data_IF_613141117181
#
_entry.id   IF_613141117181
#
_cell.length_a   1.000
_cell.length_b   1.000
_cell.length_c   1.000
_cell.angle_alpha   90.00
_cell.angle_beta   90.00
_cell.angle_gamma   90.00
#
_symmetry.space_group_name_H-M   'P 1'
#
loop_
_entity.id
_entity.type
_entity.pdbx_description
1 polymer ?
#
# COMPACT_ATOMS: atom_id res chain seq x y z
N UNK A 1 -25.41 36.65 -33.32
CA UNK A 1 -23.62 36.54 -33.70
C UNK A 1 -23.50 35.53 -33.06
N UNK A 2 -23.04 34.23 -33.34
CA UNK A 2 -21.95 33.01 -32.05
C UNK A 2 -20.55 33.37 -31.93
N UNK A 3 -20.43 33.15 -30.75
CA UNK A 3 -18.72 33.05 -30.07
C UNK A 3 -18.80 32.13 -28.73
N UNK A 4 -18.95 30.96 -29.68
CA UNK A 4 -17.93 29.76 -29.47
C UNK A 4 -16.65 30.58 -27.84
N UNK A 5 -17.14 29.74 -26.37
CA UNK A 5 -15.92 27.78 -27.04
C UNK A 5 -16.34 27.17 -25.27
N UNK A 6 -17.33 26.84 -25.32
CA UNK A 6 -17.15 25.38 -24.31
C UNK A 6 -16.04 24.27 -25.08
N UNK A 7 -15.51 23.75 -23.56
CA UNK A 7 -15.09 22.53 -24.04
C UNK A 7 -13.42 22.93 -23.32
N UNK A 8 -12.90 23.47 -22.05
CA UNK A 8 -11.89 22.62 -21.93
C UNK A 8 -11.74 21.06 -20.40
N UNK A 9 -12.97 20.01 -21.10
CA UNK A 9 -12.82 19.10 -20.67
C UNK A 9 -12.11 17.96 -21.22
N UNK A 10 -10.35 18.55 -21.01
CA UNK A 10 -9.85 17.31 -21.81
C UNK A 10 -9.48 17.00 -20.09
N UNK A 11 -8.63 15.51 -20.43
CA UNK A 11 -8.27 14.77 -19.17
C UNK A 11 -7.47 15.59 -18.67
N UNK A 12 -7.63 15.69 -16.79
CA UNK A 12 -7.24 17.07 -15.90
C UNK A 12 -5.59 16.39 -16.41
N UNK A 13 -4.64 17.12 -16.86
CA UNK A 13 -2.85 16.75 -17.50
C UNK A 13 -2.93 17.09 -15.78
N UNK A 14 -2.24 15.81 -15.25
CA UNK A 14 -1.34 15.58 -14.03
C UNK A 14 -0.40 16.84 -13.85
N UNK A 15 -0.31 17.32 -12.89
CA UNK A 15 0.72 18.83 -12.91
C UNK A 15 2.23 17.92 -12.07
N UNK A 16 3.26 18.60 -12.39
CA UNK A 16 4.84 18.08 -11.65
C UNK A 16 4.38 18.16 -9.91
N UNK A 17 3.86 19.16 -9.92
CA UNK A 17 3.20 19.55 -8.41
C UNK A 17 2.25 18.56 -7.60
N UNK A 18 1.89 17.76 -8.35
CA UNK A 18 0.52 16.71 -7.74
C UNK A 18 1.58 15.51 -8.17
N UNK A 19 3.32 15.18 -8.85
CA UNK A 19 3.60 14.30 -9.12
C UNK A 19 4.94 14.32 -7.99
N UNK A 20 5.50 15.16 -7.55
CA UNK A 20 6.21 15.99 -6.69
C UNK A 20 5.11 15.46 -5.37
N UNK A 21 4.39 15.59 -4.83
CA UNK A 21 3.65 15.83 -3.73
C UNK A 21 3.18 14.17 -3.46
N UNK A 22 2.80 13.45 -5.18
CA UNK A 22 2.59 11.78 -4.66
C UNK A 22 4.07 11.12 -4.20
N UNK A 23 5.80 11.55 -4.83
CA UNK A 23 6.80 11.11 -4.39
C UNK A 23 6.81 11.36 -3.07
N UNK A 24 6.62 12.45 -2.31
CA UNK A 24 6.61 12.66 -1.20
C UNK A 24 5.89 11.75 -0.08
N UNK A 25 4.30 11.68 -0.54
CA UNK A 25 3.71 10.66 0.02
C UNK A 25 4.51 9.17 0.01
N UNK A 26 4.65 8.83 -1.04
CA UNK A 26 5.45 7.51 -0.89
C UNK A 26 6.79 7.56 -0.24
N UNK A 27 7.66 8.34 -0.13
CA UNK A 27 8.50 8.17 0.38
C UNK A 27 8.55 8.34 2.04
N UNK A 28 7.47 9.04 2.66
CA UNK A 28 6.79 8.80 4.15
C UNK A 28 6.50 6.98 4.29
N UNK A 29 5.61 6.39 3.47
CA UNK A 29 4.74 5.15 3.68
C UNK A 29 6.09 4.35 3.71
N UNK A 30 7.12 4.15 2.78
CA UNK A 30 7.69 3.52 1.97
C UNK A 30 9.45 3.36 3.18
N UNK A 31 9.47 2.06 4.31
CA UNK A 31 10.79 2.27 5.40
C UNK A 31 11.99 2.62 4.75
N UNK A 32 12.49 1.60 3.44
CA UNK A 32 13.56 1.82 3.05
C UNK A 32 14.56 2.65 2.46
N UNK A 33 13.19 3.76 1.96
CA UNK A 33 13.65 5.45 1.24
C UNK A 33 13.20 6.37 1.98
N UNK A 34 12.64 6.51 3.69
CA UNK A 34 12.06 7.05 3.91
C UNK A 34 13.01 7.60 5.70
N UNK A 35 14.47 6.69 5.58
CA UNK A 35 15.39 7.08 5.81
C UNK A 35 16.40 8.04 5.35
N UNK A 36 16.29 7.44 3.86
CA UNK A 36 17.35 7.93 2.87
C UNK A 36 17.33 9.59 2.52
N UNK A 37 18.26 10.32 2.55
CA UNK A 37 18.17 11.86 2.10
C UNK A 37 17.53 11.85 0.99
N UNK A 38 16.88 12.62 0.80
CA UNK A 38 15.79 13.28 -0.25
C UNK A 38 16.68 13.34 -1.71
N UNK A 39 17.66 14.42 -1.57
CA UNK A 39 18.78 14.69 -2.97
C UNK A 39 19.32 13.42 -3.48
N UNK A 40 18.85 12.42 -2.74
CA UNK A 40 20.03 11.31 -3.67
C UNK A 40 18.93 10.66 -4.11
N UNK A 41 17.54 10.27 -4.58
CA UNK A 41 16.82 9.34 -4.41
C UNK A 41 16.12 9.90 -5.67
N UNK A 42 16.17 9.13 -7.03
CA UNK A 42 15.44 9.45 -8.18
C UNK A 42 14.00 8.84 -8.02
N UNK A 43 13.17 9.50 -8.64
CA UNK A 43 11.38 8.84 -9.15
C UNK A 43 11.53 7.46 -8.92
N UNK A 44 11.81 7.33 -10.27
CA UNK A 44 12.22 6.15 -10.96
C UNK A 44 12.89 4.92 -9.34
N UNK A 45 13.58 5.42 -8.90
CA UNK A 45 13.70 4.26 -7.62
C UNK A 45 12.64 4.36 -6.12
N UNK A 46 12.26 5.24 -6.36
CA UNK A 46 11.03 5.88 -4.86
C UNK A 46 9.54 4.85 -5.95
N UNK A 47 9.15 4.70 -7.17
CA UNK A 47 8.30 3.87 -7.61
C UNK A 47 8.86 2.54 -7.22
N UNK A 48 10.25 2.07 -8.15
CA UNK A 48 10.75 0.75 -7.44
C UNK A 48 10.91 0.51 -6.36
N UNK A 49 11.16 0.89 -5.01
CA UNK A 49 11.17 0.63 -3.72
C UNK A 49 9.67 0.33 -3.24
N UNK A 50 8.42 1.60 -3.72
CA UNK A 50 7.27 1.43 -3.38
C UNK A 50 6.56 -0.23 -4.17
N UNK A 51 7.05 -0.23 -5.18
CA UNK A 51 6.37 -1.63 -5.63
C UNK A 51 6.86 -2.74 -5.04
N UNK A 52 8.23 -2.70 -4.66
CA UNK A 52 8.57 -3.72 -4.18
C UNK A 52 8.53 -4.32 -2.42
N UNK A 53 8.37 -3.34 -1.58
CA UNK A 53 7.73 -2.73 -0.57
C UNK A 53 6.20 -3.62 -0.64
N UNK A 54 5.24 -3.03 -1.43
CA UNK A 54 3.96 -3.76 -1.82
C UNK A 54 3.95 -5.35 -1.91
N UNK A 55 4.91 -5.69 -2.76
CA UNK A 55 4.84 -7.04 -3.04
C UNK A 55 5.63 -7.71 -1.94
N UNK A 56 6.17 -7.26 -0.87
CA UNK A 56 6.45 -7.89 0.38
C UNK A 56 5.66 -8.04 1.31
N UNK A 57 5.01 -6.28 1.60
CA UNK A 57 3.79 -6.94 2.18
C UNK A 57 2.78 -7.99 1.57
N UNK A 58 2.56 -7.84 0.96
CA UNK A 58 1.69 -9.26 0.41
C UNK A 58 1.76 -10.60 0.91
N UNK A 59 3.40 -10.63 0.43
CA UNK A 59 4.25 -12.09 1.07
C UNK A 59 3.80 -12.39 2.36
N UNK A 60 4.44 -11.05 3.33
CA UNK A 60 4.33 -11.23 4.76
C UNK A 60 2.43 -11.60 5.16
N UNK A 61 1.68 -10.87 4.65
CA UNK A 61 0.00 -11.29 4.25
C UNK A 61 0.05 -12.47 4.40
N UNK A 62 0.25 -12.91 3.30
CA UNK A 62 -0.26 -14.21 2.67
C UNK A 62 0.43 -15.27 3.77
N UNK A 63 1.91 -15.20 3.97
CA UNK A 63 2.67 -16.56 4.58
C UNK A 63 2.39 -15.85 6.36
N UNK A 64 1.93 -14.92 6.65
CA UNK A 64 0.93 -14.80 8.29
C UNK A 64 -0.27 -15.63 8.17
N UNK A 65 -1.35 -15.23 7.46
CA UNK A 65 -2.33 -15.50 7.13
C UNK A 65 -2.40 -17.65 7.34
N UNK A 66 -1.32 -17.97 6.13
CA UNK A 66 -1.22 -19.51 6.35
C UNK A 66 -0.92 -20.05 7.59
N UNK A 67 0.26 -19.40 8.13
CA UNK A 67 0.43 -19.44 9.80
C UNK A 67 -0.07 -19.72 10.84
N UNK A 68 -0.77 -18.57 10.61
CA UNK A 68 -2.30 -18.59 11.76
C UNK A 68 -3.12 -19.53 11.09
N UNK A 69 -3.35 -20.13 10.32
CA UNK A 69 -4.41 -21.04 9.50
C UNK A 69 -3.98 -22.49 9.98
N UNK A 70 -2.58 -22.71 10.16
CA UNK A 70 -2.02 -23.64 11.00
C UNK A 70 -2.13 -23.79 12.25
N UNK A 71 -1.65 -22.79 12.60
CA UNK A 71 -1.72 -22.74 14.26
C UNK A 71 -3.50 -22.85 14.80
N UNK A 72 -4.00 -22.25 14.05
CA UNK A 72 -6.02 -22.65 14.35
C UNK A 72 -6.06 -24.31 13.89
N UNK A 73 -5.60 -24.67 13.34
CA UNK A 73 -5.81 -26.12 12.91
C UNK A 73 -5.11 -27.25 13.92
N UNK A 74 -4.42 -26.82 14.65
CA UNK A 74 -3.59 -27.27 15.75
C UNK A 74 -3.99 -27.31 17.04
N UNK A 75 -4.95 -26.09 17.25
CA UNK A 75 -5.90 -25.99 18.38
C UNK A 75 -7.40 -26.93 17.95
N UNK A 76 -7.66 -27.53 19.17
CA UNK A 76 -8.94 -28.13 19.60
C UNK A 76 -10.17 -26.95 19.07
N UNK A 77 -10.93 -27.14 17.65
CA UNK A 77 -12.04 -26.65 17.45
C UNK A 77 -12.80 -26.21 18.58
N UNK A 78 -13.03 -26.85 19.83
CA UNK A 78 -13.88 -26.98 21.24
C UNK A 78 -13.20 -26.11 21.75
N UNK A 79 -12.09 -25.69 21.88
CA UNK A 79 -11.16 -24.92 23.01
C UNK A 79 -11.94 -23.56 22.72
N UNK A 80 -12.18 -22.95 24.34
CA UNK A 80 -12.43 -21.60 24.49
C UNK A 80 -11.15 -20.28 24.01
N UNK A 81 -10.06 -20.85 23.89
CA UNK A 81 -9.30 -19.89 22.97
C UNK A 81 -8.91 -20.11 21.59
N UNK A 82 -9.48 -21.25 21.17
CA UNK A 82 -10.44 -21.36 19.50
C UNK A 82 -11.43 -19.99 19.58
N UNK A 83 -11.84 -19.90 19.97
CA UNK A 83 -13.14 -19.52 20.19
C UNK A 83 -12.61 -17.84 20.11
N UNK A 84 -12.11 -17.66 21.01
CA UNK A 84 -11.34 -16.06 21.33
C UNK A 84 -10.55 -15.49 19.77
N UNK A 85 -9.84 -16.70 19.66
CA UNK A 85 -8.96 -16.38 18.19
C UNK A 85 -9.82 -16.35 17.28
N UNK A 86 -11.34 -17.01 16.87
CA UNK A 86 -12.13 -16.34 15.69
C UNK A 86 -12.79 -15.11 15.68
N UNK A 87 -13.15 -14.62 17.19
CA UNK A 87 -13.48 -13.96 17.54
C UNK A 87 -13.05 -12.26 16.87
N UNK A 88 -11.62 -12.36 17.17
CA UNK A 88 -10.51 -11.51 17.20
C UNK A 88 -10.22 -11.35 15.30
N UNK A 89 -10.62 -12.68 14.71
CA UNK A 89 -10.23 -12.37 12.93
C UNK A 89 -11.33 -12.20 12.93
N UNK A 90 -12.49 -12.35 12.76
CA UNK A 90 -13.84 -12.37 11.70
C UNK A 90 -14.57 -10.95 12.38
N UNK A 91 -13.79 -10.21 12.73
CA UNK A 91 -13.97 -8.62 12.86
C UNK A 91 -14.21 -8.02 11.63
#
# INVERSE_FOLDING_TARGET
MSTRRSRHSGPSRISDDQIIELLSKLRQLVPEIRHRRPDKVSASKVLHETCNYIRNLHREVDDLSERLSQLLSTIDSDSAEAAIIRSLIMQ
#
